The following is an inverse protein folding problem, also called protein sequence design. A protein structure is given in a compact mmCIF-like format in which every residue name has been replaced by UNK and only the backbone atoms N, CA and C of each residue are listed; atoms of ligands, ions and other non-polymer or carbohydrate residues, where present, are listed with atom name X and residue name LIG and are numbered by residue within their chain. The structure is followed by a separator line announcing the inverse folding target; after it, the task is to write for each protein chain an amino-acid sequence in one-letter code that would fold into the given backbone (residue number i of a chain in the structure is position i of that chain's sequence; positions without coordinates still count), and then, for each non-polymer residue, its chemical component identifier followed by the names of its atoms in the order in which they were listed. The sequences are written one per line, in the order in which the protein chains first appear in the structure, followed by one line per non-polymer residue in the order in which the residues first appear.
data_IF_947311417343
#
_entry.id   IF_947311417343
#
_cell.length_a   1.000
_cell.length_b   1.000
_cell.length_c   1.000
_cell.angle_alpha   90.00
_cell.angle_beta   90.00
_cell.angle_gamma   90.00
#
_symmetry.space_group_name_H-M   'P 1'
#
loop_
_entity.id
_entity.type
_entity.pdbx_description
1 polymer ?
#
# COMPACT_ATOMS: atom_id res chain seq x y z
N UNK A 1 -22.17 6.41 -3.25
CA UNK A 1 -21.13 6.74 -2.56
C UNK A 1 -19.71 5.61 -2.59
N UNK A 2 -18.73 5.84 -2.18
CA UNK A 2 -17.98 4.94 -2.03
C UNK A 2 -17.79 4.58 -0.57
N UNK A 3 -17.95 3.30 -0.01
CA UNK A 3 -17.95 3.01 1.23
C UNK A 3 -16.56 1.99 1.51
N UNK A 4 -15.82 1.72 0.67
CA UNK A 4 -14.77 0.88 0.63
C UNK A 4 -13.35 2.01 0.17
N UNK A 5 -12.13 1.53 0.44
CA UNK A 5 -11.32 2.12 0.30
C UNK A 5 -9.78 1.15 -0.11
N UNK A 6 -9.41 0.62 -0.84
CA UNK A 6 -8.24 -0.96 -1.55
C UNK A 6 -7.25 0.40 -1.36
N UNK A 7 -6.09 0.42 -0.39
CA UNK A 7 -4.69 0.86 -0.21
C UNK A 7 -3.58 0.05 -0.95
N UNK A 8 -2.70 0.20 -2.14
CA UNK A 8 -1.70 -0.21 -2.65
C UNK A 8 -0.48 0.25 -2.29
N UNK A 9 0.00 -0.42 -1.26
CA UNK A 9 1.14 0.12 -0.33
C UNK A 9 2.58 -0.03 -1.14
N UNK A 10 3.59 0.83 -1.38
CA UNK A 10 4.77 0.80 -2.01
C UNK A 10 5.13 -0.64 -2.80
N UNK A 11 3.91 -0.38 -3.47
CA UNK A 11 4.16 -1.62 -4.91
C UNK A 11 5.16 -0.97 -5.44
N UNK A 12 6.82 -0.45 -5.65
CA UNK A 12 7.40 0.61 -6.14
C UNK A 12 8.30 -0.80 -6.86
N UNK A 13 9.60 0.05 -8.13
CA UNK A 13 10.30 -0.57 -8.53
C UNK A 13 11.55 -1.22 -7.36
N UNK A 14 11.74 -0.45 -6.64
CA UNK A 14 13.00 -0.23 -5.35
C UNK A 14 12.29 -1.18 -4.63
N UNK A 15 11.12 -1.88 -3.90
CA UNK A 15 10.93 -3.04 -3.37
C UNK A 15 10.00 -4.07 -3.95
N UNK A 16 9.93 -4.04 -5.09
CA UNK A 16 9.23 -5.43 -5.92
C UNK A 16 10.19 -5.54 -7.18
N UNK A 17 10.98 -5.05 -7.86
CA UNK A 17 11.74 -5.29 -8.69
C UNK A 17 13.11 -6.36 -8.67
N UNK A 18 13.48 -6.85 -9.20
CA UNK A 18 14.89 -8.13 -8.61
C UNK A 18 16.46 -7.19 -8.83
N UNK A 19 16.28 -6.22 -9.38
CA UNK A 19 17.20 -4.75 -9.15
C UNK A 19 16.93 -3.86 -8.01
N UNK A 20 15.91 -3.48 -7.36
CA UNK A 20 16.01 -2.74 -6.87
C UNK A 20 16.08 -2.77 -5.37
N UNK A 21 16.32 -1.75 -4.56
CA UNK A 21 16.88 -1.49 -3.55
C UNK A 21 16.72 -2.09 -1.96
N UNK A 22 15.73 -2.53 -1.90
CA UNK A 22 15.16 -3.05 -0.75
C UNK A 22 14.23 -3.83 -1.47
N UNK A 23 14.22 -4.80 -2.27
CA UNK A 23 13.63 -5.78 -2.95
C UNK A 23 13.44 -6.92 -2.02
N UNK A 24 11.50 -6.63 -2.32
CA UNK A 24 11.29 -7.82 -1.71
C UNK A 24 11.59 -9.36 -2.51
N UNK A 25 11.56 -9.04 -3.65
CA UNK A 25 11.43 -9.86 -4.86
C UNK A 25 10.48 -10.76 -5.33
N UNK A 26 10.26 -12.13 -5.59
CA UNK A 26 9.77 -13.12 -6.38
C UNK A 26 8.47 -12.63 -5.98
N UNK A 27 8.33 -12.85 -4.74
CA UNK A 27 6.81 -13.41 -3.67
C UNK A 27 6.23 -11.81 -3.61
N UNK A 28 6.50 -10.30 -3.84
CA UNK A 28 6.37 -9.41 -4.33
C UNK A 28 5.82 -9.31 -6.00
N UNK A 29 6.34 -9.98 -6.64
CA UNK A 29 5.89 -10.01 -8.17
C UNK A 29 4.55 -10.57 -8.18
N UNK A 30 4.70 -11.89 -7.32
CA UNK A 30 3.80 -12.89 -7.50
C UNK A 30 2.54 -12.17 -7.57
N UNK A 31 2.41 -11.37 -6.28
CA UNK A 31 1.21 -10.71 -6.06
C UNK A 31 0.51 -9.25 -7.02
N UNK A 32 1.74 -8.76 -7.92
CA UNK A 32 0.98 -7.79 -8.76
C UNK A 32 -0.02 -7.81 -9.47
N UNK A 33 -0.46 -9.63 -10.12
CA UNK A 33 -1.96 -9.61 -10.68
C UNK A 33 -2.60 -9.36 -9.88
N UNK A 34 -2.58 -9.74 -8.46
CA UNK A 34 -4.04 -9.81 -7.62
C UNK A 34 -4.12 -8.55 -7.54
N UNK A 35 -3.03 -7.67 -6.86
CA UNK A 35 -3.46 -6.62 -6.71
C UNK A 35 -4.22 -5.35 -8.15
N UNK A 36 -3.75 -5.34 -9.31
CA UNK A 36 -4.36 -5.11 -10.71
C UNK A 36 -5.60 -5.78 -10.52
N UNK A 37 -5.90 -6.98 -10.50
CA UNK A 37 -7.31 -6.90 -10.14
C UNK A 37 -8.20 -6.76 -9.38
N UNK A 38 -7.77 -6.53 -7.92
CA UNK A 38 -8.97 -6.27 -7.21
C UNK A 38 -8.90 -4.52 -7.33
N UNK A 39 -7.74 -4.02 -8.17
CA UNK A 39 -7.84 -2.67 -8.14
C UNK A 39 -8.98 -2.14 -8.72
N UNK A 40 -9.12 -2.96 -10.13
CA UNK A 40 -9.69 -2.86 -10.98
C UNK A 40 -11.65 -2.73 -11.04
N UNK A 41 -11.29 -3.90 -10.00
CA UNK A 41 -12.96 -4.35 -9.39
C UNK A 41 -13.08 -3.15 -8.56
N UNK A 42 -12.51 -2.30 -7.36
CA UNK A 42 -12.43 -1.81 -6.38
C UNK A 42 -13.26 -0.03 -7.51
N UNK A 43 -12.53 0.18 -8.37
CA UNK A 43 -12.51 1.26 -8.80
C UNK A 43 -14.05 0.64 -9.85
N UNK A 44 -14.65 -0.05 -10.70
CA UNK A 44 -15.69 -0.70 -11.15
C UNK A 44 -16.85 -0.58 -10.46
N UNK A 45 -16.62 -1.00 -9.14
CA UNK A 45 -17.57 -0.83 -8.15
C UNK A 45 -18.30 0.36 -7.93
N UNK A 46 -17.65 1.33 -8.25
CA UNK A 46 -17.03 2.87 -7.82
C UNK A 46 -16.74 3.25 -6.02
N UNK A 47 -15.80 2.40 -5.69
CA UNK A 47 -15.52 2.47 -4.18
C UNK A 47 -13.77 3.40 -5.09
N UNK A 48 -13.22 3.58 -3.79
CA UNK A 48 -11.68 4.30 -3.53
C UNK A 48 -10.72 3.37 -3.99
N UNK A 49 -9.73 3.99 -4.90
CA UNK A 49 -8.45 3.29 -4.42
C UNK A 49 -7.06 4.21 -4.27
N UNK A 50 -6.54 3.87 -3.76
CA UNK A 50 -5.11 4.90 -3.04
C UNK A 50 -3.78 3.96 -3.55
N UNK A 51 -3.00 4.62 -4.08
CA UNK A 51 -1.44 4.18 -4.80
C UNK A 51 -1.15 5.10 -2.94
N UNK A 52 -0.16 4.28 -1.79
CA UNK A 52 0.58 4.65 -0.90
C UNK A 52 2.01 4.92 -1.12
N UNK A 53 2.91 5.72 -1.92
CA UNK A 53 4.00 5.34 -1.69
C UNK A 53 4.90 5.73 -1.69
N UNK A 54 6.06 5.53 -0.69
CA UNK A 54 7.35 6.10 -0.41
C UNK A 54 7.75 7.01 -1.72
N UNK A 55 8.04 8.41 -0.90
CA UNK A 55 8.48 9.89 -1.55
C UNK A 55 9.21 10.00 -0.41
N UNK A 56 10.61 9.82 -0.55
CA UNK A 56 11.92 10.21 -0.05
C UNK A 56 12.95 11.13 -0.85
N UNK A 57 13.50 12.60 -0.54
CA UNK A 57 14.26 13.11 -0.79
C UNK A 57 15.75 12.29 -0.90
N UNK A 58 16.42 12.96 -1.84
CA UNK A 58 17.61 12.06 -1.66
C UNK A 58 18.56 12.00 -0.23
N UNK A 59 18.67 12.76 0.66
CA UNK A 59 19.37 12.99 2.26
C UNK A 59 17.99 13.21 2.84
N UNK A 60 17.11 11.99 2.81
CA UNK A 60 16.26 11.70 3.60
C UNK A 60 16.66 11.26 5.00
N UNK A 61 16.81 12.22 6.17
CA UNK A 61 17.38 11.08 7.38
C UNK A 61 17.05 9.91 7.59
N UNK A 62 15.57 9.00 6.76
CA UNK A 62 15.37 7.68 6.77
C UNK A 62 16.88 7.01 6.68
N UNK A 63 17.52 7.39 5.82
CA UNK A 63 19.09 6.69 4.89
C UNK A 63 19.97 6.32 6.20
N UNK A 64 19.80 6.98 7.43
CA UNK A 64 20.46 6.28 8.33
C UNK A 64 20.24 5.14 8.83
N UNK A 65 18.83 4.67 8.76
CA UNK A 65 18.19 3.15 8.62
C UNK A 65 18.76 2.30 7.77
N UNK A 66 17.92 2.55 6.43
CA UNK A 66 17.84 1.65 5.50
C UNK A 66 18.69 2.44 4.17
N UNK A 67 18.46 1.53 2.99
CA UNK A 67 19.59 1.92 1.90
C UNK A 67 18.61 3.15 1.34
N UNK A 68 19.09 4.40 0.39
CA UNK A 68 18.47 4.77 -0.17
C UNK A 68 17.51 4.11 -1.47
N UNK A 69 15.80 4.57 -1.07
CA UNK A 69 15.21 3.73 -1.76
C UNK A 69 13.99 4.85 -2.31
N UNK A 70 12.93 4.66 -3.32
CA UNK A 70 12.30 5.37 -3.43
C UNK A 70 12.12 6.85 -3.68
N UNK A 71 13.33 7.24 -4.03
CA UNK A 71 13.73 8.74 -4.27
C UNK A 71 13.01 9.30 -5.03
N UNK A 72 12.39 10.57 -4.83
CA UNK A 72 11.18 11.16 -6.17
C UNK A 72 12.08 11.14 -7.44
N UNK A 73 10.99 10.92 -8.39
CA UNK A 73 11.37 11.26 -9.68
C UNK A 73 12.16 10.24 -9.97
N UNK A 74 13.03 9.35 -9.29
CA UNK A 74 13.46 8.08 -9.95
C UNK A 74 12.56 6.70 -10.37
N UNK A 75 13.23 5.93 -11.57
CA UNK A 75 12.39 5.00 -11.44
C UNK A 75 11.79 4.07 -10.38
N UNK A 76 13.14 3.81 -9.90
CA UNK A 76 12.73 3.56 -8.45
C UNK A 76 11.35 3.71 -7.73
N UNK A 77 10.88 4.59 -7.80
CA UNK A 77 10.21 4.91 -6.93
C UNK A 77 8.64 4.68 -7.96
N UNK A 78 8.78 4.40 -9.21
CA UNK A 78 7.68 4.08 -10.12
C UNK A 78 7.09 2.57 -9.81
N UNK A 79 5.56 2.59 -9.62
CA UNK A 79 5.13 1.38 -9.73
C UNK A 79 5.08 0.57 -10.47
N UNK A 80 5.89 -0.86 -9.94
CA UNK A 80 6.05 -2.13 -10.32
C UNK A 80 5.14 -2.50 -11.75
N UNK A 81 6.19 -2.71 -12.80
CA UNK A 81 5.34 -3.71 -13.81
C UNK A 81 3.79 -3.09 -14.37
N UNK A 82 3.05 -4.13 -14.09
CA UNK A 82 1.85 -4.01 -14.70
C UNK A 82 1.02 -2.77 -13.90
N UNK A 83 1.17 -2.85 -13.02
CA UNK A 83 0.87 -1.87 -12.08
C UNK A 83 1.08 -0.18 -12.42
N UNK A 84 2.05 0.09 -12.94
CA UNK A 84 2.38 1.05 -13.61
C UNK A 84 1.53 1.35 -14.82
N UNK A 85 1.14 0.89 -15.91
CA UNK A 85 0.60 0.82 -17.25
C UNK A 85 -0.90 1.26 -16.32
N UNK A 86 -1.93 0.03 -15.31
CA UNK A 86 -2.37 0.43 -14.95
C UNK A 86 -3.02 1.86 -14.20
N UNK A 87 -2.11 1.83 -13.56
CA UNK A 87 -2.20 3.66 -13.17
C UNK A 87 -2.27 4.26 -13.59
N UNK A 88 -1.29 4.30 -14.70
CA UNK A 88 -1.54 5.52 -16.01
C UNK A 88 -2.42 5.44 -17.10
N UNK A 89 -3.20 4.16 -16.92
CA UNK A 89 -4.60 4.33 -17.30
C UNK A 89 -5.54 4.69 -16.80
N UNK A 90 -6.16 5.14 -15.70
CA UNK A 90 -6.45 5.36 -14.50
C UNK A 90 -6.26 6.45 -14.37
N UNK A 91 -5.04 7.28 -14.55
CA UNK A 91 -4.93 8.10 -13.45
C UNK A 91 -5.83 9.55 -13.03
N UNK A 92 -6.60 9.40 -14.36
CA UNK A 92 -7.73 10.34 -14.45
C UNK A 92 -9.24 10.06 -13.96
N UNK A 93 -9.00 9.07 -13.00
CA UNK A 93 -10.33 8.50 -12.58
C UNK A 93 -10.31 9.31 -10.97
N UNK A 94 -11.58 10.00 -10.50
CA UNK A 94 -11.66 10.39 -9.70
C UNK A 94 -11.90 9.44 -8.42
N UNK A 95 -11.87 8.66 -8.01
CA UNK A 95 -11.76 7.51 -7.04
C UNK A 95 -10.33 6.73 -6.94
N UNK A 96 -9.23 7.38 -7.71
CA UNK A 96 -8.03 6.90 -8.01
C UNK A 96 -7.40 7.89 -7.25
N UNK A 97 -6.27 7.84 -5.80
CA UNK A 97 -5.83 8.35 -5.36
C UNK A 97 -4.08 8.43 -4.95
N UNK A 98 -3.39 9.28 -5.48
CA UNK A 98 -1.82 9.23 -5.32
C UNK A 98 -1.81 9.80 -3.95
N UNK A 99 -1.08 8.76 -2.99
CA UNK A 99 -0.43 9.77 -1.72
C UNK A 99 1.29 9.34 -1.27
N UNK A 100 1.49 9.90 -1.22
CA UNK A 100 2.69 10.24 -0.95
C UNK A 100 3.53 10.21 0.53
N UNK A 101 4.13 8.95 1.11
CA UNK A 101 4.31 8.95 2.40
C UNK A 101 6.36 9.01 2.81
N UNK A 102 6.36 9.40 3.85
CA UNK A 102 8.15 9.39 4.20
C UNK A 102 7.92 8.53 5.45
N UNK A 103 6.92 7.63 6.12
CA UNK A 103 7.17 6.84 6.43
C UNK A 103 6.01 5.68 6.55
N UNK A 104 6.15 4.49 7.35
CA UNK A 104 6.04 3.46 6.99
C UNK A 104 4.68 3.61 6.86
N UNK A 105 3.57 4.02 7.83
CA UNK A 105 2.06 4.45 7.86
C UNK A 105 1.52 5.53 6.66
N UNK A 106 0.58 4.87 6.36
CA UNK A 106 0.20 5.47 4.98
C UNK A 106 -1.16 6.85 5.53
N UNK A 107 -0.83 6.32 6.91
CA UNK A 107 -2.13 7.58 7.31
C UNK A 107 -0.91 8.49 8.37
N UNK A 108 0.32 8.55 8.31
CA UNK A 108 0.92 9.28 9.20
C UNK A 108 1.64 10.68 8.70
N UNK A 109 1.06 11.46 9.31
CA UNK A 109 1.81 13.13 8.49
C UNK A 109 1.10 13.30 7.06
N UNK A 110 -0.30 12.31 6.76
CA UNK A 110 -0.77 12.53 5.51
C UNK A 110 -2.05 13.05 5.68
N UNK A 111 -3.10 13.88 4.15
CA UNK A 111 -4.54 14.08 4.97
C UNK A 111 -5.39 12.75 4.09
N UNK A 112 -4.57 11.30 4.27
CA UNK A 112 -5.47 10.44 3.93
C UNK A 112 -6.83 10.39 4.16
N UNK A 113 -6.68 10.54 5.99
CA UNK A 113 -7.92 10.07 6.30
C UNK A 113 -9.07 10.84 6.21
N UNK A 114 -8.75 12.23 6.75
CA UNK A 114 -9.85 12.74 6.31
C UNK A 114 -10.39 12.97 4.64
N UNK A 115 -9.61 13.02 3.84
CA UNK A 115 -9.80 12.56 2.37
C UNK A 115 -10.70 11.08 2.07
N UNK A 116 -10.06 10.11 2.67
CA UNK A 116 -10.86 9.24 2.74
C UNK A 116 -12.49 9.20 3.50
N UNK A 117 -12.42 10.07 5.03
CA UNK A 117 -13.63 10.35 5.71
C UNK A 117 -14.78 11.35 4.17
N UNK A 118 -14.34 12.20 3.96
CA UNK A 118 -15.01 13.14 2.88
C UNK A 118 -15.76 12.20 1.79
N UNK A 119 -15.00 10.90 1.34
CA UNK A 119 -15.82 10.05 0.52
C UNK A 119 -16.68 8.78 0.92
N UNK A 120 -16.87 9.27 2.53
CA UNK A 120 -17.87 8.37 3.10
C UNK A 120 -17.14 7.33 3.08
N UNK A 121 -15.52 6.98 2.89
CA UNK A 121 -14.71 5.48 3.30
C UNK A 121 -15.73 4.82 4.84
N UNK A 122 -15.86 4.01 4.84
CA UNK A 122 -15.79 3.37 6.28
C UNK A 122 -14.92 1.92 6.32
N UNK A 123 -14.63 1.45 5.54
CA UNK A 123 -13.40 0.38 5.70
C UNK A 123 -12.51 0.76 4.54
N UNK A 124 -11.15 -0.09 4.98
CA UNK A 124 -10.18 0.61 4.45
C UNK A 124 -9.23 -1.38 4.12
N UNK A 125 -9.59 -1.68 2.72
CA UNK A 125 -8.65 -2.87 2.61
C UNK A 125 -6.97 -2.16 2.28
N UNK A 126 -5.94 -3.29 2.42
CA UNK A 126 -4.44 -3.30 2.69
C UNK A 126 -4.23 -4.33 1.59
N UNK A 127 -3.49 -4.09 0.94
CA UNK A 127 -2.25 -4.82 0.00
C UNK A 127 -1.25 -4.16 -0.16
N UNK A 128 -0.15 -4.40 -0.66
CA UNK A 128 1.04 -4.16 -1.04
C UNK A 128 2.40 -4.83 -0.33
N UNK A 129 3.47 -4.25 0.19
CA UNK A 129 4.53 -4.52 0.71
C UNK A 129 4.83 -3.34 1.73
N UNK A 130 5.61 -4.00 3.06
CA UNK A 130 5.81 -5.09 3.56
C UNK A 130 4.90 -5.71 4.56
N UNK A 131 4.42 -6.57 4.37
CA UNK A 131 3.60 -7.50 5.35
C UNK A 131 3.26 -6.66 6.70
N UNK A 132 4.75 -6.77 7.27
CA UNK A 132 5.39 -6.64 9.04
C UNK A 132 6.07 -5.38 8.86
N UNK A 133 5.94 -4.55 7.85
CA UNK A 133 6.08 -3.08 8.21
C UNK A 133 4.81 -1.90 7.41
N UNK A 134 5.38 -1.68 6.43
CA UNK A 134 4.15 -0.46 5.76
C UNK A 134 3.23 -1.25 5.80
N UNK A 135 2.62 -2.26 5.86
CA UNK A 135 0.98 -3.00 5.53
C UNK A 135 0.34 -2.81 6.85
N UNK A 136 1.57 -3.43 8.08
CA UNK A 136 0.99 -3.74 9.21
C UNK A 136 1.10 -2.30 10.08
N UNK A 137 1.85 -1.16 9.58
CA UNK A 137 1.37 -0.51 10.35
C UNK A 137 0.42 0.99 9.45
N UNK A 138 0.34 0.63 8.07
CA UNK A 138 -0.94 1.37 7.58
C UNK A 138 -2.10 0.41 7.87
N UNK A 139 -2.36 -0.92 8.39
CA UNK A 139 -3.35 -1.02 9.51
C UNK A 139 -3.59 -0.59 10.55
N UNK A 140 -2.51 -0.54 11.57
CA UNK A 140 -2.43 -0.17 12.83
C UNK A 140 -3.47 1.64 12.37
N UNK A 141 -2.76 2.34 11.52
CA UNK A 141 -2.57 3.78 11.47
C UNK A 141 -4.57 3.82 10.88
N UNK A 142 -5.13 2.89 10.10
CA UNK A 142 -6.36 2.68 9.60
C UNK A 142 -7.29 2.81 10.64
N UNK A 143 -7.13 1.46 11.39
CA UNK A 143 -7.66 1.24 12.87
C UNK A 143 -7.81 2.68 14.05
N UNK A 144 -7.08 2.97 13.75
CA UNK A 144 -6.36 4.25 15.03
C UNK A 144 -6.75 5.84 14.22
N UNK A 145 -7.29 5.25 13.21
CA UNK A 145 -8.11 6.31 12.88
C UNK A 145 -9.80 6.53 12.71
N UNK A 146 -9.90 5.02 12.66
CA UNK A 146 -11.84 4.62 13.21
C UNK A 146 -12.21 4.18 12.34
N UNK A 147 -11.37 3.79 11.06
CA UNK A 147 -11.79 2.63 9.93
C UNK A 147 -11.93 1.50 10.14
N UNK A 148 -12.26 0.36 9.10
CA UNK A 148 -12.95 -0.72 9.71
C UNK A 148 -11.60 -1.55 8.75
N UNK A 149 -10.78 -2.31 9.22
CA UNK A 149 -9.75 -2.99 8.37
C UNK A 149 -9.47 -3.93 7.75
N UNK A 150 -9.60 -4.54 6.97
CA UNK A 150 -9.25 -6.09 6.15
C UNK A 150 -8.03 -5.93 5.29
N UNK A 151 -7.35 -6.60 5.60
CA UNK A 151 -5.69 -7.63 4.53
C UNK A 151 -6.41 -8.76 3.77
N UNK A 152 -5.95 -8.65 2.57
CA UNK A 152 -6.16 -9.35 1.71
C UNK A 152 -4.65 -10.41 1.74
N UNK A 153 -4.57 -11.59 2.12
CA UNK A 153 -3.35 -12.04 2.43
C UNK A 153 -2.60 -12.81 1.08
N UNK A 154 -3.33 -13.20 0.61
CA UNK A 154 -3.14 -13.06 -1.11
C UNK A 154 -2.74 -12.11 -2.11
N UNK A 155 -2.62 -10.59 -1.30
CA UNK A 155 -2.12 -9.25 -2.05
C UNK A 155 -0.86 -8.93 -0.78
N UNK A 156 -0.51 -9.22 -0.17
CA UNK A 156 0.98 -9.16 0.68
C UNK A 156 1.96 -10.19 0.29
N UNK A 157 3.48 -9.47 0.76
CA UNK A 157 4.35 -10.06 0.60
C UNK A 157 5.82 -9.35 1.41
N UNK A 158 6.23 -9.88 1.84
CA UNK A 158 7.47 -9.74 2.89
C UNK A 158 8.76 -10.39 2.84
N UNK A 159 9.82 -9.68 2.52
CA UNK A 159 11.22 -10.71 3.03
C UNK A 159 11.67 -11.23 4.04
N UNK A 160 10.66 -11.00 5.27
CA UNK A 160 10.69 -11.74 5.98
C UNK A 160 9.91 -12.53 6.72
N UNK A 161 10.24 -13.51 7.77
CA UNK A 161 9.42 -14.68 8.13
C UNK A 161 8.14 -14.22 9.16
N UNK A 162 8.30 -13.01 9.28
CA UNK A 162 6.91 -12.24 10.59
C UNK A 162 5.73 -11.76 9.55
N UNK A 163 5.31 -12.10 8.29
CA UNK A 163 4.28 -11.98 7.55
C UNK A 163 2.91 -12.54 7.94
N UNK A 164 2.97 -13.89 8.30
CA UNK A 164 1.99 -14.48 8.91
C UNK A 164 1.28 -14.23 10.53
N UNK A 165 2.97 -13.95 11.03
CA UNK A 165 2.44 -13.86 12.29
C UNK A 165 2.12 -11.91 12.58
N UNK A 166 2.10 -11.02 11.31
CA UNK A 166 1.73 -10.02 11.27
C UNK A 166 0.10 -10.01 11.12
N UNK A 167 0.12 -10.72 10.12
CA UNK A 167 -1.57 -10.94 9.74
C UNK A 167 -2.47 -11.14 10.88
N UNK A 168 -1.87 -12.63 11.70
CA UNK A 168 -2.74 -13.39 12.79
C UNK A 168 -2.47 -11.84 14.08
N UNK A 169 -1.65 -11.07 13.95
CA UNK A 169 -1.60 -10.42 15.06
C UNK A 169 -2.85 -8.75 14.46
N UNK A 170 -2.47 -8.66 13.26
CA UNK A 170 -3.49 -7.50 13.25
C UNK A 170 -4.95 -8.12 13.09
N UNK A 171 -5.59 -9.47 12.60
CA UNK A 171 -6.73 -10.19 13.31
C UNK A 171 -7.19 -9.86 15.08
N UNK A 172 -6.06 -10.41 15.41
CA UNK A 172 -6.18 -10.30 16.99
C UNK A 172 -6.59 -8.67 17.66
N UNK A 173 -5.42 -7.76 17.37
CA UNK A 173 -5.14 -6.25 18.16
C UNK A 173 -6.09 -5.59 17.26
N UNK A 174 -6.53 -5.37 15.84
CA UNK A 174 -7.29 -4.78 15.38
C UNK A 174 -8.48 -5.13 14.69
N UNK A 175 -9.08 -6.41 15.25
CA UNK A 175 -10.17 -7.16 14.33
C UNK A 175 -10.04 -6.65 13.02
N UNK A 176 -9.04 -6.96 12.79
CA UNK A 176 -8.87 -7.10 11.11
C UNK A 176 -9.59 -8.28 10.37
N UNK A 177 -10.25 -7.70 9.11
CA UNK A 177 -10.93 -9.19 8.24
C UNK A 177 -9.91 -9.38 7.78
N UNK A 178 -9.55 -10.86 7.82
CA UNK A 178 -8.50 -11.77 6.98
C UNK A 178 -9.15 -12.01 5.66
N UNK A 179 -8.90 -11.91 4.47
CA UNK A 179 -9.61 -12.29 2.74
C UNK A 179 -8.34 -13.03 2.53
N UNK A 180 -8.25 -14.62 2.36
CA UNK A 180 -7.65 -15.42 1.89
C UNK A 180 -7.44 -15.60 0.24
#
# INVERSE_FOLDING_TARGET
MANEALLIVDMSNDFVADNGTLTVGKTAQEIVAYIKDLATSFLEEGNVVVVSMDAHQPNDPHFELWPPHNIVGTEGQQLYGDLYDWFQNNKDNESLIYTPKTNYNAFFQTNLAETLRSLGVEKVHTVGVTTDICDFLTVAGADAEGFKTVIHKRGVATFTDLGETMVNHMKRCFHTQVIE
#
